data_IF_054280767965
#
_entry.id   IF_054280767965
#
_cell.length_a   1.000
_cell.length_b   1.000
_cell.length_c   1.000
_cell.angle_alpha   90.00
_cell.angle_beta   90.00
_cell.angle_gamma   90.00
#
_symmetry.space_group_name_H-M   'P 1'
#
loop_
_entity.id
_entity.type
_entity.pdbx_description
1 polymer ?
#
# COMPACT_ATOMS: atom_id res chain seq x y z
N UNK A 1 2.36 21.56 30.70
CA UNK A 1 3.18 20.32 29.72
C UNK A 1 2.23 19.44 29.22
N UNK A 2 1.91 20.10 27.99
CA UNK A 2 0.93 19.30 27.19
C UNK A 2 1.54 18.07 26.75
N UNK A 3 1.12 16.60 26.83
CA UNK A 3 1.29 15.37 26.22
C UNK A 3 0.80 15.19 25.11
N UNK A 4 1.50 15.26 23.80
CA UNK A 4 1.01 14.94 22.65
C UNK A 4 1.15 13.86 22.83
N UNK A 5 -0.59 13.07 22.90
CA UNK A 5 -0.58 12.01 22.89
C UNK A 5 -0.74 11.50 21.58
N UNK A 6 -0.08 10.73 20.36
CA UNK A 6 -0.14 10.25 19.41
C UNK A 6 -1.38 9.50 19.99
N UNK A 7 -2.27 9.26 19.26
CA UNK A 7 -3.64 7.99 19.11
C UNK A 7 -2.85 7.11 17.75
N UNK A 8 -2.23 5.89 18.29
CA UNK A 8 -1.43 5.03 17.59
C UNK A 8 -2.21 4.20 17.53
N UNK A 9 -3.97 4.22 17.89
CA UNK A 9 -4.90 3.17 17.89
C UNK A 9 -5.63 3.04 16.14
N UNK A 10 -5.23 1.57 16.27
CA UNK A 10 -5.36 1.32 14.65
C UNK A 10 -5.58 1.97 13.43
N UNK A 11 -4.71 2.70 12.82
CA UNK A 11 -4.89 3.33 11.85
C UNK A 11 -4.72 2.26 10.67
N UNK A 12 -5.80 2.21 10.03
CA UNK A 12 -6.20 1.54 9.12
C UNK A 12 -6.15 1.71 7.77
N UNK A 13 -5.93 2.99 7.92
CA UNK A 13 -5.74 3.40 6.66
C UNK A 13 -4.20 3.30 6.50
N UNK A 14 -3.16 3.24 7.74
CA UNK A 14 -1.81 2.58 6.87
C UNK A 14 -1.74 1.53 7.27
N UNK A 15 -2.74 0.84 7.51
CA UNK A 15 -2.93 -0.69 7.47
C UNK A 15 -3.17 -1.06 6.18
N UNK A 16 -4.02 -0.35 5.68
CA UNK A 16 -4.72 -0.80 4.43
C UNK A 16 -3.55 0.03 3.20
N UNK A 17 -3.00 0.47 3.37
CA UNK A 17 -1.54 0.79 2.58
C UNK A 17 -0.52 -0.52 3.04
N UNK A 18 -0.14 -0.69 3.60
CA UNK A 18 0.60 -2.05 4.08
C UNK A 18 0.22 -2.83 3.61
N UNK A 19 -0.89 -3.39 3.78
CA UNK A 19 -1.37 -4.69 3.14
C UNK A 19 -1.49 -4.42 1.35
N UNK A 20 -1.67 -3.36 1.48
CA UNK A 20 -1.30 -3.23 -0.15
C UNK A 20 0.13 -3.12 -1.01
N UNK A 21 0.90 -2.58 -0.48
CA UNK A 21 2.50 -2.76 -0.39
C UNK A 21 2.94 -4.11 -0.83
N UNK A 22 1.99 -4.80 0.54
CA UNK A 22 2.83 -6.31 0.63
C UNK A 22 1.82 -7.27 -0.30
N UNK A 23 1.01 -6.73 -0.58
CA UNK A 23 0.68 -7.74 -2.03
C UNK A 23 1.20 -7.58 -3.43
N UNK A 24 1.50 -6.39 -3.83
CA UNK A 24 1.85 -5.50 -4.83
C UNK A 24 3.05 -6.50 -4.73
N UNK A 25 4.26 -6.27 -3.87
CA UNK A 25 6.05 -6.43 -3.68
C UNK A 25 5.87 -8.05 -3.97
N UNK A 26 5.05 -8.67 -3.94
CA UNK A 26 4.99 -10.73 -3.93
C UNK A 26 4.31 -10.39 -5.24
N UNK A 27 3.08 -10.03 -5.47
CA UNK A 27 2.39 -10.57 -7.04
C UNK A 27 3.51 -9.65 -8.21
N UNK A 28 3.42 -8.77 -8.04
CA UNK A 28 4.07 -7.90 -8.48
C UNK A 28 5.23 -6.82 -8.41
N UNK A 29 6.49 -8.11 -8.34
CA UNK A 29 8.14 -7.42 -7.88
C UNK A 29 8.88 -6.16 -8.81
N UNK A 30 8.55 -6.75 -10.05
CA UNK A 30 9.05 -5.98 -11.19
C UNK A 30 8.15 -4.54 -11.45
N UNK A 31 6.90 -4.21 -10.71
CA UNK A 31 6.09 -3.06 -10.69
C UNK A 31 6.86 -2.30 -9.24
N UNK A 32 6.93 -3.35 -8.46
CA UNK A 32 7.61 -2.20 -7.04
C UNK A 32 9.28 -1.81 -7.21
N UNK A 33 9.73 -2.50 -8.18
CA UNK A 33 10.85 -1.93 -8.64
C UNK A 33 11.08 -0.57 -8.97
N UNK A 34 9.71 -0.22 -10.51
CA UNK A 34 9.66 0.63 -10.76
C UNK A 34 9.34 1.57 -10.42
N UNK A 35 8.44 1.47 -9.32
CA UNK A 35 7.88 2.49 -8.34
C UNK A 35 8.80 2.76 -7.41
N UNK A 36 9.39 2.03 -7.18
CA UNK A 36 11.09 2.81 -6.00
C UNK A 36 11.97 3.70 -7.13
N UNK A 37 12.12 2.92 -8.52
CA UNK A 37 13.15 3.90 -9.11
C UNK A 37 12.12 5.15 -9.63
N UNK A 38 11.12 5.42 -9.81
CA UNK A 38 10.21 6.63 -10.61
C UNK A 38 10.21 7.58 -9.03
N UNK A 39 9.91 6.89 -7.55
CA UNK A 39 10.17 7.84 -6.30
C UNK A 39 11.44 8.62 -6.61
N UNK A 40 13.05 7.54 -6.79
CA UNK A 40 14.19 7.89 -6.77
C UNK A 40 14.59 9.07 -7.93
N UNK A 41 13.97 9.14 -8.90
CA UNK A 41 13.85 9.82 -9.99
C UNK A 41 13.11 10.92 -9.50
N UNK A 42 12.11 11.07 -9.00
CA UNK A 42 11.34 12.23 -8.46
C UNK A 42 11.95 13.19 -7.48
N UNK A 43 12.65 12.74 -6.08
CA UNK A 43 13.09 13.10 -5.56
C UNK A 43 14.29 13.78 -6.19
N UNK A 44 15.47 12.97 -7.17
CA UNK A 44 16.21 13.40 -7.89
C UNK A 44 15.80 14.57 -8.88
N UNK A 45 14.89 14.71 -9.27
CA UNK A 45 14.30 16.16 -10.31
C UNK A 45 13.75 17.26 -9.20
N UNK A 46 13.05 16.89 -8.02
CA UNK A 46 13.11 17.89 -6.78
C UNK A 46 14.66 18.72 -6.52
N UNK A 47 15.22 18.00 -5.93
CA UNK A 47 16.57 18.24 -5.85
C UNK A 47 17.24 19.25 -7.16
N UNK A 48 17.08 18.96 -8.20
CA UNK A 48 17.64 20.08 -9.13
C UNK A 48 16.91 20.77 -9.43
N UNK A 49 15.47 20.96 -9.20
CA UNK A 49 14.42 22.09 -9.25
C UNK A 49 15.09 22.96 -8.26
N UNK A 50 14.83 22.67 -6.82
CA UNK A 50 15.78 23.93 -6.20
C UNK A 50 17.35 23.89 -5.98
N UNK A 51 18.15 23.28 -6.42
CA UNK A 51 19.53 23.82 -7.23
C UNK A 51 19.20 24.88 -8.41
N UNK A 52 18.28 24.29 -9.11
CA UNK A 52 18.22 25.37 -10.58
C UNK A 52 17.31 26.86 -10.26
N UNK A 53 16.63 27.13 -8.79
CA UNK A 53 15.90 28.02 -8.42
C UNK A 53 16.75 29.01 -7.35
N UNK A 54 17.55 28.24 -6.33
CA UNK A 54 18.89 28.98 -6.33
C UNK A 54 19.92 29.45 -6.55
N UNK A 55 19.98 29.89 -8.06
CA UNK A 55 21.24 30.31 -8.56
C UNK A 55 22.64 30.76 -7.84
N UNK A 56 23.42 30.48 -6.54
CA UNK A 56 24.37 31.37 -5.73
C UNK A 56 25.20 32.36 -6.60
N UNK A 57 25.02 32.94 -5.86
CA UNK A 57 25.61 34.66 -6.29
C UNK A 57 26.41 34.64 -7.55
N UNK A 58 25.98 35.42 -8.61
CA UNK A 58 26.88 35.33 -9.79
C UNK A 58 26.88 36.78 -10.10
N UNK A 59 28.11 36.90 -10.79
CA UNK A 59 29.11 38.40 -11.03
C UNK A 59 28.30 38.84 -12.30
N UNK A 60 27.52 40.45 -12.47
CA UNK A 60 26.69 41.00 -12.87
C UNK A 60 26.61 41.17 -14.44
N UNK A 61 28.36 40.86 -14.51
CA UNK A 61 28.24 40.91 -16.45
C UNK A 61 27.96 39.60 -17.05
N UNK A 62 27.09 38.80 -16.50
CA UNK A 62 26.81 37.56 -17.44
C UNK A 62 25.41 37.00 -16.73
N UNK A 63 24.70 38.10 -15.93
CA UNK A 63 23.62 37.98 -15.17
C UNK A 63 22.48 37.26 -16.32
N UNK A 64 21.89 37.95 -16.94
CA UNK A 64 20.74 38.08 -17.77
C UNK A 64 21.14 36.67 -18.59
N UNK A 65 21.79 36.28 -19.42
CA UNK A 65 22.08 35.09 -20.27
C UNK A 65 22.42 33.70 -19.02
N UNK A 66 23.04 34.02 -17.76
CA UNK A 66 22.41 33.13 -16.75
C UNK A 66 21.32 32.76 -15.83
N UNK A 67 20.46 33.65 -16.17
CA UNK A 67 18.95 33.71 -15.93
C UNK A 67 18.10 32.98 -16.89
N UNK A 68 18.44 33.47 -18.19
CA UNK A 68 17.73 32.85 -19.24
C UNK A 68 17.73 31.02 -19.14
N UNK A 69 19.39 31.15 -19.22
CA UNK A 69 19.55 29.33 -18.89
C UNK A 69 19.10 28.69 -17.82
N UNK A 70 19.02 29.35 -16.52
CA UNK A 70 18.34 28.85 -15.43
C UNK A 70 16.69 28.68 -15.54
N UNK A 71 16.23 29.13 -16.45
CA UNK A 71 15.22 29.82 -16.80
C UNK A 71 14.68 28.10 -17.82
N UNK A 72 15.45 28.11 -18.84
CA UNK A 72 15.47 27.46 -19.37
C UNK A 72 15.58 25.74 -18.97
N UNK A 73 16.76 25.35 -17.73
CA UNK A 73 16.77 24.56 -17.53
C UNK A 73 15.53 23.91 -16.17
N UNK A 74 14.73 24.81 -15.71
CA UNK A 74 13.58 24.75 -14.90
C UNK A 74 12.73 24.68 -15.68
N UNK A 75 12.22 25.14 -17.08
CA UNK A 75 11.37 24.37 -17.58
C UNK A 75 11.35 22.67 -17.99
N UNK A 76 12.53 22.63 -18.70
CA UNK A 76 12.73 21.37 -18.85
C UNK A 76 12.54 20.41 -17.53
N UNK A 77 13.41 20.50 -16.14
CA UNK A 77 12.80 19.90 -14.68
C UNK A 77 11.20 19.93 -14.85
N UNK A 78 10.44 20.96 -14.81
CA UNK A 78 9.17 20.88 -14.86
C UNK A 78 8.53 19.82 -15.61
N UNK A 79 8.46 19.98 -17.27
CA UNK A 79 8.16 18.86 -17.88
C UNK A 79 8.47 17.47 -18.06
N UNK A 80 9.82 17.48 -17.03
CA UNK A 80 10.50 15.81 -16.51
C UNK A 80 9.26 15.59 -15.64
N UNK A 81 8.85 16.39 -14.64
CA UNK A 81 7.72 16.66 -13.86
C UNK A 81 6.44 16.15 -14.09
N UNK A 82 6.25 16.53 -14.94
CA UNK A 82 4.74 16.41 -15.51
C UNK A 82 5.22 15.02 -16.48
N UNK A 83 5.90 14.23 -17.05
CA UNK A 83 6.55 13.03 -17.03
C UNK A 83 6.49 11.81 -16.18
N UNK A 84 6.97 12.27 -15.18
CA UNK A 84 6.69 11.16 -13.84
C UNK A 84 5.40 11.17 -13.17
N UNK A 85 4.90 12.13 -12.95
CA UNK A 85 3.43 12.12 -12.69
C UNK A 85 2.54 11.32 -13.73
N UNK A 86 2.87 11.40 -14.67
CA UNK A 86 2.25 10.35 -16.04
C UNK A 86 2.56 9.31 -15.59
N UNK A 87 3.94 8.93 -15.51
CA UNK A 87 4.21 7.24 -15.63
C UNK A 87 3.79 6.97 -13.98
N UNK A 88 4.03 7.90 -12.27
CA UNK A 88 3.23 7.32 -11.67
C UNK A 88 1.61 7.22 -11.78
N UNK A 89 0.95 8.02 -12.75
CA UNK A 89 -0.39 7.34 -12.87
C UNK A 89 -0.73 6.09 -13.48
N UNK A 90 0.48 5.76 -14.61
CA UNK A 90 0.12 4.47 -15.52
C UNK A 90 0.58 3.57 -14.31
N UNK A 91 1.52 3.52 -13.41
CA UNK A 91 1.52 2.86 -12.40
C UNK A 91 0.49 2.43 -11.29
N UNK A 92 -0.06 3.14 -11.01
CA UNK A 92 -1.43 3.30 -10.18
C UNK A 92 -2.30 2.62 -10.50
N UNK A 93 -2.85 2.90 -12.35
CA UNK A 93 -3.53 2.04 -12.79
C UNK A 93 -3.62 0.60 -12.72
N UNK A 94 -1.98 0.09 -13.05
CA UNK A 94 -1.32 -1.48 -12.99
C UNK A 94 -2.01 -2.12 -11.48
N UNK A 95 -2.19 -1.00 -10.18
CA UNK A 95 -2.60 -1.64 -9.03
C UNK A 95 -3.73 -1.92 -9.12
N UNK A 96 -5.12 -1.08 -9.64
CA UNK A 96 -6.40 -1.04 -9.74
C UNK A 96 -7.04 -2.50 -9.38
N UNK A 97 -6.39 -3.30 -9.75
CA UNK A 97 -6.76 -5.02 -9.68
C UNK A 97 -6.32 -5.77 -8.16
N UNK A 98 -5.51 -5.32 -7.72
CA UNK A 98 -5.07 -5.30 -6.20
C UNK A 98 -5.87 -4.75 -5.37
N UNK A 99 -6.36 -3.20 -5.60
CA UNK A 99 -6.93 -3.00 -4.25
C UNK A 99 -8.35 -3.73 -4.14
N UNK A 100 -9.62 -4.07 -4.34
CA UNK A 100 -10.66 -5.03 -3.95
C UNK A 100 -10.14 -5.78 -3.49
N UNK A 101 -8.89 -6.76 -3.27
CA UNK A 101 -8.19 -7.56 -2.63
C UNK A 101 -8.42 -6.96 -1.08
N UNK A 102 -7.17 -6.09 -1.06
CA UNK A 102 -6.72 -5.34 0.12
C UNK A 102 -8.38 -5.00 0.61
N UNK A 103 -9.24 -3.98 0.39
CA UNK A 103 -10.51 -3.87 0.64
C UNK A 103 -11.29 -5.11 1.69
N UNK A 104 -11.14 -5.74 0.83
CA UNK A 104 -11.67 -7.22 1.39
C UNK A 104 -11.04 -7.40 2.54
N UNK A 105 -9.63 -7.51 2.79
CA UNK A 105 -9.05 -7.81 3.57
C UNK A 105 -8.77 -6.86 4.88
N UNK A 106 -8.98 -5.91 4.92
CA UNK A 106 -9.59 -4.34 5.75
C UNK A 106 -11.37 -5.06 6.24
N UNK A 107 -12.22 -5.09 5.47
CA UNK A 107 -13.35 -5.69 5.87
C UNK A 107 -13.18 -6.77 6.94
N UNK A 108 -12.50 -7.91 6.30
CA UNK A 108 -12.47 -8.59 7.68
C UNK A 108 -11.51 -8.40 8.92
N UNK A 109 -10.39 -7.92 8.75
CA UNK A 109 -9.61 -7.08 9.76
C UNK A 109 -10.49 -6.04 10.58
N UNK A 110 -11.16 -5.74 10.33
CA UNK A 110 -12.24 -4.43 10.81
C UNK A 110 -13.65 -5.16 11.95
N UNK A 111 -14.11 -6.20 10.79
CA UNK A 111 -14.85 -6.66 11.42
C UNK A 111 -14.07 -7.79 12.63
N UNK A 112 -13.32 -8.18 12.43
CA UNK A 112 -12.55 -9.32 13.16
C UNK A 112 -11.83 -8.39 14.69
N UNK A 113 -11.47 -7.48 14.49
CA UNK A 113 -10.97 -6.44 15.26
C UNK A 113 -12.54 -5.84 16.22
N UNK A 114 -13.40 -6.19 15.98
CA UNK A 114 -14.65 -5.64 17.04
C UNK A 114 -14.34 -6.90 18.08
N UNK A 115 -13.98 -7.84 18.02
CA UNK A 115 -13.52 -9.15 19.21
C UNK A 115 -12.84 -8.23 19.96
N UNK A 116 -12.33 -7.01 19.73
CA UNK A 116 -11.22 -7.15 20.70
C UNK A 116 -11.89 -5.93 22.31
N UNK A 117 -13.30 -5.76 21.64
CA UNK A 117 -14.27 -4.92 22.49
C UNK A 117 -15.39 -6.39 23.21
N UNK A 118 -15.25 -7.25 22.94
CA UNK A 118 -15.72 -8.10 23.48
C UNK A 118 -15.13 -8.66 24.33
N UNK A 119 -13.86 -9.21 23.83
CA UNK A 119 -13.20 -10.52 24.77
C UNK A 119 -11.52 -9.55 25.20
N UNK A 120 -11.71 -9.54 26.60
CA UNK A 120 -10.15 -8.41 26.40
C UNK A 120 -9.21 -9.50 26.74
N UNK A 121 -8.87 -10.93 26.44
CA UNK A 121 -8.14 -11.31 26.28
C UNK A 121 -7.40 -11.41 24.80
N UNK A 122 -8.38 -11.00 23.93
CA UNK A 122 -8.05 -11.14 22.26
C UNK A 122 -7.50 -9.39 22.31
N UNK A 123 -6.08 -9.96 21.72
CA UNK A 123 -5.49 -8.45 21.29
C UNK A 123 -4.77 -8.66 19.95
N UNK A 124 -5.08 -8.05 18.58
CA UNK A 124 -4.70 -7.87 17.64
C UNK A 124 -4.20 -6.89 17.17
N UNK A 125 -2.82 -6.54 17.12
CA UNK A 125 -2.40 -5.45 16.73
C UNK A 125 -2.14 -5.28 15.47
N UNK A 126 -1.65 -3.98 14.38
CA UNK A 126 -1.73 -4.21 13.14
C UNK A 126 -0.84 -4.78 12.51
N UNK A 127 -0.06 -4.56 13.66
CA UNK A 127 1.43 -5.45 13.27
C UNK A 127 1.31 -7.06 13.22
N UNK A 128 0.35 -7.18 13.86
CA UNK A 128 0.25 -9.01 13.69
C UNK A 128 -1.21 -9.26 12.92
N UNK A 129 -1.72 -8.28 12.30
CA UNK A 129 -3.06 -8.49 10.82
C UNK A 129 -1.69 -8.53 10.05
N UNK A 130 -0.91 -7.81 9.72
CA UNK A 130 0.12 -7.39 8.96
C UNK A 130 1.21 -8.62 8.16
N UNK A 131 1.16 -9.53 9.29
CA UNK A 131 2.32 -10.37 9.77
C UNK A 131 1.79 -11.62 9.34
N UNK A 132 -0.35 -11.81 9.41
CA UNK A 132 -0.64 -12.74 9.38
C UNK A 132 -0.52 -12.72 7.56
N UNK A 133 -1.12 -11.17 6.83
CA UNK A 133 -1.26 -11.11 5.57
C UNK A 133 0.02 -11.68 4.63
N UNK A 134 1.59 -11.49 5.35
CA UNK A 134 2.64 -11.73 4.58
C UNK A 134 2.58 -13.54 4.38
N UNK A 135 2.11 -13.84 5.99
CA UNK A 135 2.27 -15.10 5.77
C UNK A 135 1.41 -15.87 5.11
N UNK A 136 -0.02 -15.17 4.74
CA UNK A 136 -0.85 -15.72 3.87
C UNK A 136 -0.33 -15.61 2.23
N UNK A 137 0.12 -15.03 1.53
CA UNK A 137 1.15 -14.52 0.65
C UNK A 137 2.33 -15.36 0.45
N UNK A 138 2.83 -15.47 1.47
CA UNK A 138 4.49 -16.80 1.69
C UNK A 138 3.70 -18.13 1.03
N UNK A 139 2.90 -18.20 2.13
CA UNK A 139 1.82 -19.25 2.10
C UNK A 139 1.63 -19.94 0.31
N UNK A 140 1.17 -18.83 -0.08
CA UNK A 140 0.33 -18.83 -1.53
C UNK A 140 1.86 -19.19 -2.94
N UNK A 141 1.29 -20.21 -4.16
CA UNK A 141 2.36 -20.25 -4.90
C UNK A 141 1.93 -18.58 -5.75
N UNK A 142 3.44 -18.23 -6.28
CA UNK A 142 3.22 -17.02 -6.70
C UNK A 142 2.30 -17.40 -7.97
N UNK A 143 2.01 -16.34 -8.88
CA UNK A 143 1.26 -16.32 -10.00
C UNK A 143 2.55 -16.86 -10.99
N UNK A 144 2.15 -17.85 -11.74
CA UNK A 144 2.81 -18.71 -13.10
C UNK A 144 1.82 -17.96 -14.07
N UNK A 145 2.21 -17.13 -14.82
CA UNK A 145 2.03 -16.59 -15.92
C UNK A 145 1.91 -17.52 -17.03
N UNK A 146 2.36 -18.44 -16.92
CA UNK A 146 2.90 -19.31 -17.66
C UNK A 146 1.37 -20.53 -17.83
N UNK A 147 0.74 -20.42 -17.41
CA UNK A 147 -1.22 -21.72 -16.93
C UNK A 147 -1.73 -20.70 -17.40
N UNK A 148 -2.10 -19.80 -17.95
CA UNK A 148 -3.08 -19.25 -18.34
C UNK A 148 -4.23 -18.98 -17.30
N UNK A 149 -3.97 -18.87 -16.33
CA UNK A 149 -4.46 -18.52 -15.36
C UNK A 149 -4.90 -17.06 -15.38
N UNK A 150 -6.27 -16.70 -15.62
CA UNK A 150 -6.69 -15.35 -15.85
C UNK A 150 -6.06 -14.56 -14.13
N UNK A 151 -6.22 -13.20 -14.11
CA UNK A 151 -5.80 -11.98 -13.47
C UNK A 151 -7.27 -12.42 -12.08
N UNK A 152 -8.47 -12.17 -13.07
CA UNK A 152 -9.56 -12.25 -11.99
C UNK A 152 -9.71 -13.88 -11.05
N UNK A 153 -9.27 -14.44 -11.85
CA UNK A 153 -9.17 -15.86 -11.13
C UNK A 153 -8.44 -16.19 -9.89
N UNK A 154 -6.84 -15.79 -10.47
CA UNK A 154 -5.85 -15.14 -9.45
C UNK A 154 -6.07 -14.43 -8.28
N UNK A 155 -6.79 -13.11 -8.71
CA UNK A 155 -7.16 -12.35 -7.47
C UNK A 155 -8.18 -13.05 -6.46
N UNK A 156 -9.24 -13.74 -6.87
CA UNK A 156 -10.09 -14.57 -6.06
C UNK A 156 -9.50 -15.32 -5.55
N UNK A 157 -9.02 -16.16 -5.98
CA UNK A 157 -8.02 -17.37 -5.05
C UNK A 157 -7.13 -16.47 -3.99
N UNK A 158 -6.78 -14.97 -4.55
CA UNK A 158 -5.82 -14.54 -3.14
C UNK A 158 -7.00 -13.99 -2.23
N UNK A 159 -7.64 -13.84 -2.66
CA UNK A 159 -9.28 -13.44 -1.90
C UNK A 159 -9.77 -14.24 -0.55
N UNK A 160 -9.77 -15.36 -1.20
CA UNK A 160 -10.68 -16.51 -0.61
C UNK A 160 -9.40 -17.39 0.24
N UNK A 161 -7.79 -16.88 -0.09
CA UNK A 161 -6.77 -17.71 0.34
C UNK A 161 -6.55 -16.66 1.85
N UNK A 162 -6.56 -15.08 1.74
CA UNK A 162 -6.51 -14.14 2.65
C UNK A 162 -7.47 -14.11 3.61
N UNK A 163 -8.97 -14.67 3.27
CA UNK A 163 -10.27 -14.84 4.33
C UNK A 163 -9.87 -16.11 5.30
N UNK A 164 -9.17 -17.33 4.68
CA UNK A 164 -8.90 -18.42 5.44
C UNK A 164 -8.02 -18.30 6.11
N UNK A 165 -6.82 -16.95 6.16
CA UNK A 165 -5.66 -17.07 7.13
C UNK A 165 -6.02 -15.98 7.73
N UNK A 166 -7.14 -14.70 7.96
CA UNK A 166 -7.52 -14.14 8.85
C UNK A 166 -8.65 -14.96 9.61
N UNK A 167 -9.57 -15.64 9.24
CA UNK A 167 -10.42 -16.42 10.21
C UNK A 167 -9.48 -17.40 11.18
N UNK A 168 -8.99 -18.10 10.27
CA UNK A 168 -7.80 -19.43 11.20
C UNK A 168 -7.17 -18.85 12.55
N UNK A 169 -6.03 -17.85 11.97
CA UNK A 169 -4.94 -17.17 13.39
C UNK A 169 -6.20 -16.34 14.02
N UNK A 170 -7.31 -15.63 13.67
CA UNK A 170 -8.05 -15.28 15.05
C UNK A 170 -9.07 -16.27 15.64
N UNK A 171 -9.52 -17.09 15.04
CA UNK A 171 -9.35 -18.81 15.76
C UNK A 171 -8.19 -19.09 16.55
N UNK A 172 -7.26 -19.24 16.25
CA UNK A 172 -5.97 -19.68 17.13
C UNK A 172 -6.12 -19.29 18.21
N UNK A 173 -5.86 -17.30 18.10
CA UNK A 173 -6.23 -16.55 19.09
C UNK A 173 -7.03 -16.72 19.95
N UNK A 174 -8.37 -17.09 19.81
CA UNK A 174 -9.63 -17.09 20.85
C UNK A 174 -9.98 -18.59 21.13
N UNK A 175 -9.38 -19.36 20.78
CA UNK A 175 -9.77 -20.65 20.97
C UNK A 175 -11.16 -21.10 19.80
N UNK A 176 -11.16 -22.45 20.01
CA UNK A 176 -12.32 -23.57 19.21
C UNK A 176 -13.69 -23.09 19.86
N UNK A 177 -13.80 -22.10 21.13
CA UNK A 177 -14.58 -22.06 21.62
C UNK A 177 -15.82 -20.81 21.00
N UNK A 178 -15.34 -19.98 20.23
CA UNK A 178 -15.90 -19.04 19.23
C UNK A 178 -15.64 -19.11 17.79
N UNK A 179 -15.54 -20.03 17.63
CA UNK A 179 -15.34 -20.40 16.31
C UNK A 179 -16.41 -19.69 15.66
N UNK A 180 -18.04 -20.20 15.85
CA UNK A 180 -19.33 -19.66 15.66
C UNK A 180 -19.15 -18.52 15.41
N UNK A 181 -18.66 -17.82 16.25
CA UNK A 181 -18.64 -16.13 16.54
C UNK A 181 -17.49 -15.43 15.43
N UNK A 182 -16.34 -15.92 15.13
CA UNK A 182 -15.88 -15.75 14.31
C UNK A 182 -16.19 -15.72 13.00
N UNK A 183 -17.04 -17.11 12.74
CA UNK A 183 -17.14 -17.18 11.31
C UNK A 183 -18.66 -16.66 10.99
N UNK A 184 -19.44 -15.99 11.75
CA UNK A 184 -20.76 -15.08 11.74
C UNK A 184 -19.78 -13.91 11.33
N UNK A 185 -18.74 -13.19 12.21
CA UNK A 185 -18.42 -11.68 12.06
C UNK A 185 -17.21 -11.57 10.71
N UNK A 186 -16.82 -12.81 10.36
CA UNK A 186 -16.30 -12.99 8.98
C UNK A 186 -17.26 -13.17 7.67
N UNK A 187 -18.11 -13.51 8.18
CA UNK A 187 -19.40 -13.90 6.88
C UNK A 187 -20.41 -12.36 6.94
N UNK A 188 -20.44 -11.18 8.12
CA UNK A 188 -20.78 -10.01 7.62
C UNK A 188 -19.87 -9.27 7.07
N UNK A 189 -18.68 -9.71 7.33
CA UNK A 189 -17.22 -9.05 6.76
C UNK A 189 -17.52 -8.90 5.22
N UNK A 190 -17.40 -10.16 4.50
CA UNK A 190 -17.77 -10.34 3.14
C UNK A 190 -19.11 -10.34 2.46
N UNK A 191 -20.40 -10.27 3.41
CA UNK A 191 -21.83 -9.38 2.78
C UNK A 191 -21.11 -7.64 2.68
N UNK A 192 -20.81 -7.33 3.56
CA UNK A 192 -20.19 -5.60 3.78
C UNK A 192 -19.33 -4.81 2.61
N UNK A 193 -18.31 -5.99 2.05
CA UNK A 193 -17.41 -5.80 1.03
C UNK A 193 -17.78 -6.06 -0.58
N UNK A 194 -19.24 -6.92 -0.56
CA UNK A 194 -19.93 -6.62 -1.85
C UNK A 194 -20.42 -5.55 -1.80
N UNK A 195 -20.78 -4.70 -1.02
CA UNK A 195 -21.71 -3.46 -0.63
C UNK A 195 -20.79 -2.23 -1.73
#
# INVERSE_FOLDING_TARGET
KGLNVLDLGLNMEILEEQMLHEILCRECPELETRWQDLKIRALDTCKAVEAAENPKHQKPAKFLRNMVRAQGKLCQLRAHCEELEGQKLQEMVSWAPYRPVVWHGMAMVKALSQLQNLLPLFCMSPENWLAVTKQALDSMKPREINHGEDLASHLLQLRAHLTRQLLGSTVTALGLTQVPLVGALGALALLQAIG
#
